data_IF_709391074059
#
_entry.id   IF_709391074059
#
_cell.length_a   1.000
_cell.length_b   1.000
_cell.length_c   1.000
_cell.angle_alpha   90.00
_cell.angle_beta   90.00
_cell.angle_gamma   90.00
#
_symmetry.space_group_name_H-M   'P 1'
#
loop_
_entity.id
_entity.type
_entity.pdbx_description
1 polymer ?
#
# COMPACT_ATOMS: atom_id res chain seq x y z
N UNK A 1 10.64 20.25 24.74
CA UNK A 1 11.62 19.98 26.11
C UNK A 1 12.74 19.43 25.09
N UNK A 2 12.53 18.51 24.18
CA UNK A 2 13.92 17.70 23.62
C UNK A 2 14.31 18.59 22.74
N UNK A 3 13.80 19.51 21.87
CA UNK A 3 14.23 20.26 20.79
C UNK A 3 15.18 21.08 21.58
N UNK A 4 14.73 21.78 21.95
CA UNK A 4 15.90 22.87 23.22
C UNK A 4 16.88 22.62 23.61
N UNK A 5 16.89 21.50 24.14
CA UNK A 5 17.85 20.70 25.08
C UNK A 5 18.72 20.43 23.59
N UNK A 6 17.93 19.90 22.33
CA UNK A 6 19.23 20.05 21.47
C UNK A 6 19.78 21.34 20.61
N UNK A 7 19.29 22.24 20.87
CA UNK A 7 19.59 23.74 20.25
C UNK A 7 20.54 24.58 21.18
N UNK A 8 20.34 23.95 22.60
CA UNK A 8 21.31 24.65 23.78
C UNK A 8 22.61 23.80 23.35
N UNK A 9 22.56 22.53 22.98
CA UNK A 9 23.90 21.38 22.83
C UNK A 9 24.48 21.78 21.74
N UNK A 10 24.22 22.37 20.72
CA UNK A 10 25.16 22.34 19.76
C UNK A 10 25.45 23.92 19.75
N UNK A 11 24.51 24.68 20.59
CA UNK A 11 25.00 25.94 20.61
C UNK A 11 26.54 26.14 21.42
N UNK A 12 26.14 25.26 22.48
CA UNK A 12 27.82 25.28 23.41
C UNK A 12 28.95 24.64 22.83
N UNK A 13 28.49 23.67 21.94
CA UNK A 13 29.81 22.82 20.61
C UNK A 13 30.02 23.81 19.77
N UNK A 14 29.55 24.66 19.37
CA UNK A 14 29.72 25.67 18.75
C UNK A 14 29.96 24.92 17.06
N UNK A 15 28.17 24.38 17.18
CA UNK A 15 28.12 23.06 15.93
C UNK A 15 27.18 23.95 15.02
N UNK A 16 26.74 24.15 13.80
CA UNK A 16 25.33 24.51 13.41
C UNK A 16 24.47 23.59 13.22
N UNK A 17 23.13 23.85 13.64
CA UNK A 17 21.74 23.42 13.95
C UNK A 17 20.80 23.63 12.81
N UNK A 18 20.33 22.65 11.44
CA UNK A 18 19.29 23.14 10.69
C UNK A 18 18.29 22.21 11.35
N UNK A 19 17.15 23.06 11.80
CA UNK A 19 15.86 22.27 12.06
C UNK A 19 14.65 23.07 11.37
N UNK A 20 13.69 21.76 11.08
CA UNK A 20 12.58 22.12 9.85
C UNK A 20 11.49 21.63 11.00
N UNK A 21 10.09 21.86 10.58
CA UNK A 21 8.78 21.51 11.30
C UNK A 21 8.31 21.11 10.10
N UNK A 22 7.42 20.06 10.69
CA UNK A 22 6.46 19.15 10.45
C UNK A 22 5.42 20.30 9.05
N UNK A 23 5.23 21.32 9.24
CA UNK A 23 4.32 21.87 8.72
C UNK A 23 4.48 23.75 8.80
N UNK A 24 4.24 24.47 7.64
CA UNK A 24 4.49 25.81 8.00
C UNK A 24 3.32 26.34 7.51
N UNK A 25 3.55 27.87 7.59
CA UNK A 25 2.15 28.67 7.64
C UNK A 25 2.42 29.18 6.02
N UNK A 26 3.04 29.30 5.47
CA UNK A 26 3.13 29.92 4.15
C UNK A 26 2.96 29.51 2.60
N UNK A 27 2.21 27.87 3.27
CA UNK A 27 1.57 27.39 2.23
C UNK A 27 3.27 26.37 1.40
N UNK A 28 4.40 26.67 2.17
CA UNK A 28 5.72 25.91 1.03
C UNK A 28 5.45 24.48 1.98
N UNK A 29 6.43 23.54 1.22
CA UNK A 29 6.41 22.20 1.81
C UNK A 29 7.83 22.30 2.66
N UNK A 30 7.86 21.66 2.99
CA UNK A 30 9.12 21.02 4.29
C UNK A 30 10.34 20.54 3.49
N UNK A 31 10.12 20.36 2.04
CA UNK A 31 11.26 20.47 1.05
C UNK A 31 12.07 21.62 0.83
N UNK A 32 11.08 22.57 0.55
CA UNK A 32 11.50 23.65 -0.01
C UNK A 32 12.12 24.98 1.24
N UNK A 33 11.73 24.55 2.48
CA UNK A 33 12.38 25.11 3.48
C UNK A 33 13.84 24.34 4.13
N UNK A 34 13.75 23.21 3.79
CA UNK A 34 14.76 22.39 3.89
C UNK A 34 16.32 22.85 2.87
N UNK A 35 15.42 23.36 1.39
CA UNK A 35 16.82 23.15 0.54
C UNK A 35 17.26 24.77 0.55
N UNK A 36 16.42 25.74 1.01
CA UNK A 36 16.53 27.05 1.64
C UNK A 36 17.83 27.21 2.43
N UNK A 37 17.33 26.41 3.60
CA UNK A 37 18.43 26.40 4.90
C UNK A 37 20.08 26.28 4.30
N UNK A 38 19.92 24.74 3.19
CA UNK A 38 21.05 24.10 2.93
C UNK A 38 21.63 25.36 2.20
N UNK A 39 21.41 25.84 1.42
CA UNK A 39 21.65 26.61 0.21
C UNK A 39 22.57 27.48 1.34
N UNK A 40 22.18 28.16 2.49
CA UNK A 40 22.23 29.60 3.36
C UNK A 40 23.90 29.08 3.80
N UNK A 41 24.13 27.52 3.84
CA UNK A 41 24.68 27.09 4.66
C UNK A 41 26.09 26.62 3.27
N UNK A 42 25.81 26.96 2.60
CA UNK A 42 26.72 26.71 0.96
C UNK A 42 26.49 25.40 0.29
N UNK A 43 25.45 24.62 0.56
CA UNK A 43 25.23 23.35 0.11
C UNK A 43 24.64 23.34 -0.85
N UNK A 44 25.71 23.22 -2.67
CA UNK A 44 25.14 22.82 -3.88
C UNK A 44 24.34 21.49 -3.94
N UNK A 45 22.80 21.79 -4.38
CA UNK A 45 22.04 20.57 -4.07
C UNK A 45 21.75 20.20 -5.88
N UNK A 46 22.31 18.80 -5.82
CA UNK A 46 22.66 18.44 -7.23
C UNK A 46 20.83 17.41 -6.98
N UNK A 47 19.63 17.32 -7.85
CA UNK A 47 18.61 16.87 -7.74
C UNK A 47 18.90 15.37 -8.42
N UNK A 48 18.51 14.50 -7.82
CA UNK A 48 19.10 12.92 -8.24
C UNK A 48 17.48 12.99 -8.78
N UNK A 49 17.39 11.59 -9.74
CA UNK A 49 16.87 11.15 -10.55
C UNK A 49 15.93 10.29 -9.42
N UNK A 50 15.09 10.63 -9.13
CA UNK A 50 13.77 9.73 -8.47
C UNK A 50 13.62 8.04 -8.38
N UNK A 51 14.16 7.47 -8.97
CA UNK A 51 14.57 6.32 -9.35
C UNK A 51 15.60 5.80 -8.62
N UNK A 52 16.99 6.56 -8.50
CA UNK A 52 18.10 6.32 -8.33
C UNK A 52 18.32 6.53 -6.63
N UNK A 53 17.21 7.30 -6.44
CA UNK A 53 17.04 7.93 -4.74
C UNK A 53 16.49 6.59 -4.12
N UNK A 54 15.21 5.75 -5.14
CA UNK A 54 14.85 4.90 -4.62
C UNK A 54 15.58 3.46 -4.02
N UNK A 55 16.27 3.36 -5.50
CA UNK A 55 16.93 2.30 -5.43
C UNK A 55 18.27 2.08 -4.25
N UNK A 56 18.74 3.47 -4.21
CA UNK A 56 19.64 3.74 -2.86
C UNK A 56 18.93 3.26 -1.49
N UNK A 57 17.61 3.58 -1.38
CA UNK A 57 16.89 3.28 -0.45
C UNK A 57 16.76 2.00 -0.46
N UNK A 58 16.48 1.35 -1.16
CA UNK A 58 15.73 0.09 -1.02
C UNK A 58 17.17 -0.89 -0.88
N UNK A 59 18.56 -0.72 -1.57
CA UNK A 59 19.81 -1.41 -1.32
C UNK A 59 20.16 -1.41 0.18
N UNK A 60 19.95 -0.11 1.26
CA UNK A 60 20.05 -0.65 2.62
C UNK A 60 19.50 -1.39 2.98
N UNK A 61 20.01 -2.67 3.64
CA UNK A 61 18.89 -4.12 4.20
C UNK A 61 18.53 -3.86 5.39
N UNK A 62 18.51 -2.65 6.19
CA UNK A 62 16.98 -2.04 6.79
C UNK A 62 16.19 -1.59 6.85
N UNK A 63 15.94 -1.89 5.25
CA UNK A 63 14.65 -0.88 5.27
C UNK A 63 13.21 -1.59 5.65
N UNK A 64 13.07 -1.50 6.83
CA UNK A 64 12.00 -1.73 7.51
C UNK A 64 10.60 -1.23 6.60
N UNK A 65 10.77 -0.04 6.26
CA UNK A 65 9.81 0.21 5.80
C UNK A 65 9.14 0.19 4.31
N UNK A 66 10.21 -0.42 3.34
CA UNK A 66 9.69 -1.08 2.26
C UNK A 66 8.90 -2.47 2.66
N UNK A 67 9.51 -3.35 3.92
CA UNK A 67 8.93 -4.41 3.82
C UNK A 67 7.52 -4.11 4.54
N UNK A 68 7.45 -3.33 5.08
CA UNK A 68 6.10 -3.06 6.01
C UNK A 68 5.13 -2.80 4.54
N UNK A 69 5.38 -1.36 3.93
CA UNK A 69 4.69 -1.26 2.21
C UNK A 69 4.78 -2.36 1.93
N UNK A 70 5.59 -3.17 1.50
CA UNK A 70 5.06 -4.68 0.47
C UNK A 70 4.12 -5.44 1.45
N UNK A 71 4.45 -5.70 2.40
CA UNK A 71 3.36 -6.31 3.10
C UNK A 71 2.25 -5.85 3.54
N UNK A 72 1.99 -4.86 3.69
CA UNK A 72 0.99 -3.81 3.30
C UNK A 72 0.24 -3.99 2.07
N UNK A 73 0.65 -3.99 1.12
CA UNK A 73 0.07 -4.20 -0.03
C UNK A 73 -0.09 -5.78 -0.70
N UNK A 74 0.10 -6.50 -0.13
CA UNK A 74 -0.13 -8.03 -0.11
C UNK A 74 -1.53 -8.15 0.61
N UNK A 75 -1.27 -7.89 1.74
CA UNK A 75 -2.51 -7.67 2.76
C UNK A 75 -3.92 -6.89 2.24
N UNK A 76 -3.72 -5.98 1.39
CA UNK A 76 -4.46 -5.23 0.95
C UNK A 76 -5.23 -6.27 -0.09
N UNK A 77 -4.52 -6.81 -1.11
CA UNK A 77 -4.85 -6.95 -2.44
C UNK A 77 -5.13 -8.49 -2.32
N UNK A 78 -4.62 -9.66 -1.77
CA UNK A 78 -5.22 -10.82 -0.68
C UNK A 78 -6.97 -10.42 -0.04
N UNK A 79 -6.90 -9.41 0.94
CA UNK A 79 -8.68 -8.95 1.19
C UNK A 79 -9.38 -8.49 0.27
N UNK A 80 -8.75 -7.84 -0.76
CA UNK A 80 -9.69 -7.33 -2.07
C UNK A 80 -10.54 -8.58 -2.70
N UNK A 81 -9.42 -9.59 -2.62
CA UNK A 81 -9.78 -10.79 -3.60
C UNK A 81 -10.57 -11.92 -2.66
N UNK A 82 -10.36 -11.87 -1.21
CA UNK A 82 -10.97 -12.37 -0.75
C UNK A 82 -12.73 -12.11 -0.53
N UNK A 83 -12.84 -10.72 -0.40
CA UNK A 83 -14.01 -9.89 -0.35
C UNK A 83 -14.93 -10.06 -1.89
N UNK A 84 -13.97 -10.76 -2.59
CA UNK A 84 -14.50 -10.60 -4.04
C UNK A 84 -14.97 -9.15 -4.71
N UNK A 85 -13.88 -8.22 -4.51
CA UNK A 85 -13.71 -6.75 -4.99
C UNK A 85 -13.70 -7.22 -6.66
N UNK A 86 -14.55 -6.32 -7.16
CA UNK A 86 -13.92 -5.54 -8.53
C UNK A 86 -12.91 -4.42 -9.09
N UNK A 87 -12.51 -4.79 -9.88
CA UNK A 87 -11.59 -4.13 -10.11
C UNK A 87 -12.16 -2.06 -10.42
N UNK A 88 -13.38 -1.62 -10.29
CA UNK A 88 -14.27 -0.72 -10.13
C UNK A 88 -13.89 0.32 -8.75
N UNK A 89 -13.54 -0.93 -7.86
CA UNK A 89 -13.83 -0.73 -6.72
C UNK A 89 -12.22 0.25 -6.11
N UNK A 90 -11.28 0.37 -6.83
CA UNK A 90 -9.98 1.17 -6.71
C UNK A 90 -10.60 2.24 -7.33
N UNK A 91 -11.17 2.59 -8.03
CA UNK A 91 -11.50 3.89 -8.44
C UNK A 91 -12.72 4.53 -7.84
N UNK A 92 -13.51 3.78 -7.23
CA UNK A 92 -14.28 4.48 -6.20
C UNK A 92 -13.91 4.65 -4.97
N UNK A 93 -12.91 3.61 -4.34
CA UNK A 93 -12.09 4.03 -2.81
C UNK A 93 -11.33 5.47 -3.43
N UNK A 94 -10.45 5.46 -4.22
CA UNK A 94 -9.86 6.69 -4.69
C UNK A 94 -10.54 7.72 -4.35
N UNK A 95 -11.61 7.94 -5.39
CA UNK A 95 -12.57 8.93 -5.24
C UNK A 95 -13.25 9.45 -3.86
N UNK A 96 -13.99 8.44 -3.21
CA UNK A 96 -13.78 8.65 -1.44
C UNK A 96 -12.98 9.26 -0.88
N UNK A 97 -11.69 9.01 -0.58
CA UNK A 97 -10.67 9.08 -0.10
C UNK A 97 -10.26 10.57 0.03
N UNK A 98 -10.23 11.64 1.04
CA UNK A 98 -9.85 12.57 1.45
C UNK A 98 -8.45 12.65 1.46
N UNK A 99 -7.55 11.61 1.71
CA UNK A 99 -6.50 11.84 2.22
C UNK A 99 -5.34 11.19 1.11
N UNK A 100 -4.64 11.73 0.77
CA UNK A 100 -3.67 12.00 -0.72
C UNK A 100 -2.91 10.87 -0.27
N UNK A 101 -2.61 10.27 0.91
CA UNK A 101 -1.29 9.11 1.05
C UNK A 101 -2.45 7.84 0.77
N UNK A 102 -3.86 7.71 1.48
CA UNK A 102 -4.99 6.54 0.60
C UNK A 102 -4.59 6.70 -0.98
N UNK A 103 -5.00 7.45 -1.31
CA UNK A 103 -5.06 7.92 -2.79
C UNK A 103 -3.70 7.09 -3.80
N UNK A 104 -2.48 7.67 -3.10
CA UNK A 104 -1.41 7.08 -3.72
C UNK A 104 -1.00 5.60 -3.14
N UNK A 105 -1.70 5.21 -2.07
CA UNK A 105 -1.40 3.83 -1.73
C UNK A 105 -2.27 2.86 -2.56
N UNK A 106 -3.42 3.28 -3.28
CA UNK A 106 -4.59 2.51 -3.62
C UNK A 106 -4.33 3.00 -5.41
N UNK A 107 -3.24 3.99 -5.78
CA UNK A 107 -2.86 3.57 -6.98
C UNK A 107 -1.84 2.44 -7.20
N UNK A 108 -0.67 2.25 -5.99
CA UNK A 108 0.03 1.41 -6.22
C UNK A 108 -0.45 0.07 -5.87
N UNK A 109 -1.35 -0.05 -5.19
CA UNK A 109 -2.21 -1.41 -4.72
C UNK A 109 -2.87 -1.82 -6.13
N UNK A 110 -3.48 -0.83 -7.20
CA UNK A 110 -4.23 -1.30 -8.26
C UNK A 110 -2.83 -1.71 -9.19
N UNK A 111 -1.84 -0.76 -9.45
CA UNK A 111 -0.99 -1.23 -10.55
C UNK A 111 -0.16 -2.66 -10.08
N UNK A 112 -0.29 -2.84 -8.70
CA UNK A 112 0.72 -4.56 -8.62
C UNK A 112 -0.53 -5.36 -8.47
N UNK A 113 -2.00 -5.07 -8.55
CA UNK A 113 -2.86 -5.52 -8.59
C UNK A 113 -2.79 -6.62 -10.10
N UNK A 114 -3.00 -5.65 -10.55
CA UNK A 114 -3.15 -5.82 -12.17
C UNK A 114 -1.53 -6.75 -12.43
N UNK A 115 -0.56 -6.25 -12.44
CA UNK A 115 0.55 -7.09 -12.41
C UNK A 115 0.85 -8.40 -12.36
N UNK A 116 0.09 -8.49 -11.14
CA UNK A 116 0.28 -9.98 -10.61
C UNK A 116 -0.97 -10.81 -11.09
N UNK A 117 -1.99 -10.23 -11.50
CA UNK A 117 -3.20 -11.44 -11.82
C UNK A 117 -2.85 -11.53 -13.41
N UNK A 118 -2.05 -10.61 -14.27
CA UNK A 118 -1.67 -10.82 -15.52
C UNK A 118 -0.46 -11.54 -15.38
N UNK A 119 0.52 -11.72 -14.31
CA UNK A 119 1.70 -12.57 -14.21
C UNK A 119 0.89 -14.32 -14.02
N UNK A 120 -0.46 -13.92 -12.76
CA UNK A 120 -1.11 -15.90 -12.96
C UNK A 120 -1.57 -16.05 -14.44
N UNK A 121 -2.19 -15.23 -14.74
CA UNK A 121 -2.41 -15.99 -16.64
C UNK A 121 -1.32 -15.95 -17.05
N UNK A 122 -0.25 -15.35 -17.30
CA UNK A 122 0.82 -15.93 -18.37
C UNK A 122 1.35 -17.41 -17.64
N UNK A 123 1.06 -17.95 -16.78
CA UNK A 123 1.85 -18.79 -15.83
C UNK A 123 0.34 -20.06 -15.47
N UNK A 124 -0.70 -19.32 -16.06
CA UNK A 124 -1.79 -20.66 -16.08
C UNK A 124 -1.95 -20.87 -14.69
N UNK A 125 -2.20 -20.45 -13.82
CA UNK A 125 -1.86 -20.56 -12.64
C UNK A 125 -3.03 -19.20 -11.87
N UNK A 126 -3.79 -19.70 -10.89
CA UNK A 126 -4.75 -19.19 -10.16
C UNK A 126 -4.16 -19.47 -8.81
N UNK A 127 -4.46 -18.33 -7.60
CA UNK A 127 -4.57 -18.24 -6.07
C UNK A 127 -5.61 -18.88 -5.33
N UNK A 128 -5.28 -19.06 -4.38
CA UNK A 128 -6.64 -19.74 -3.54
C UNK A 128 -7.73 -18.86 -3.18
N UNK A 129 -7.56 -17.49 -3.59
CA UNK A 129 -8.91 -16.55 -3.70
C UNK A 129 -9.13 -16.76 -4.74
N UNK A 130 -8.82 -16.91 -6.24
CA UNK A 130 -8.96 -17.32 -7.17
C UNK A 130 -10.28 -18.86 -7.34
N UNK A 131 -9.45 -19.28 -6.73
CA UNK A 131 -10.36 -20.91 -6.37
C UNK A 131 -11.07 -20.79 -6.59
N UNK A 132 -11.55 -20.15 -4.82
CA UNK A 132 -12.34 -19.72 -3.95
C UNK A 132 -13.69 -18.87 -4.71
N UNK A 133 -13.17 -17.81 -5.72
CA UNK A 133 -14.10 -17.10 -6.21
C UNK A 133 -14.51 -17.72 -7.59
N UNK A 134 -14.16 -18.18 -8.30
CA UNK A 134 -14.31 -19.37 -9.39
C UNK A 134 -15.49 -20.33 -9.18
N UNK A 135 -14.87 -20.86 -8.19
CA UNK A 135 -15.97 -22.05 -7.46
C UNK A 135 -17.22 -21.22 -7.26
N UNK A 136 -17.31 -20.59 -6.16
CA UNK A 136 -18.51 -19.78 -5.88
C UNK A 136 -19.39 -18.88 -7.45
N UNK A 137 -18.78 -18.59 -8.47
CA UNK A 137 -19.22 -18.33 -9.50
C UNK A 137 -19.89 -19.38 -10.05
N UNK A 138 -19.02 -20.18 -10.18
CA UNK A 138 -19.02 -21.33 -11.01
C UNK A 138 -20.71 -22.58 -10.24
N UNK A 139 -20.59 -22.39 -9.23
CA UNK A 139 -21.70 -22.53 -8.59
C UNK A 139 -22.97 -22.25 -8.95
N UNK A 140 -23.16 -20.98 -8.55
CA UNK A 140 -23.97 -20.07 -8.83
C UNK A 140 -24.72 -20.06 -10.24
N UNK A 141 -23.89 -19.98 -11.71
CA UNK A 141 -23.94 -20.46 -13.10
C UNK A 141 -24.82 -21.51 -13.04
N UNK A 142 -24.24 -22.55 -12.22
CA UNK A 142 -25.15 -23.76 -12.66
C UNK A 142 -26.58 -23.96 -11.92
N UNK A 143 -26.34 -23.32 -10.20
CA UNK A 143 -27.93 -23.50 -10.10
C UNK A 143 -28.71 -22.24 -10.86
N UNK A 144 -28.40 -21.72 -11.92
CA UNK A 144 -29.13 -20.30 -12.37
C UNK A 144 -29.68 -21.44 -13.86
N UNK A 145 -28.84 -22.74 -13.96
CA UNK A 145 -28.93 -23.47 -15.15
C UNK A 145 -30.02 -24.91 -14.40
N UNK A 146 -30.42 -24.74 -13.77
CA UNK A 146 -31.38 -25.60 -12.59
C UNK A 146 -30.38 -27.01 -12.14
N UNK A 147 -29.23 -26.98 -12.03
CA UNK A 147 -28.60 -28.05 -11.56
C UNK A 147 -28.53 -27.87 -10.51
N UNK A 148 -29.19 -28.94 -9.86
CA UNK A 148 -28.77 -29.53 -8.00
C UNK A 148 -28.28 -30.12 -7.68
N UNK A 149 -26.94 -29.57 -6.60
CA UNK A 149 -26.16 -30.05 -6.27
C UNK A 149 -26.29 -31.21 -5.28
N UNK A 150 -25.94 -33.01 -5.43
CA UNK A 150 -26.80 -33.96 -4.85
C UNK A 150 -26.56 -34.29 -3.19
N UNK A 151 -25.79 -33.01 -2.74
CA UNK A 151 -25.45 -32.85 -1.50
C UNK A 151 -26.96 -33.13 -0.23
N UNK A 152 -27.33 -33.79 0.54
CA UNK A 152 -27.99 -33.86 1.25
C UNK A 152 -27.93 -33.13 2.87
N UNK A 153 -26.93 -33.35 3.17
CA UNK A 153 -25.97 -32.15 4.41
C UNK A 153 -24.88 -31.39 4.21
N UNK A 154 -24.72 -30.39 4.62
CA UNK A 154 -23.64 -29.26 4.29
C UNK A 154 -23.12 -29.29 5.48
N UNK A 155 -22.00 -29.79 6.13
CA UNK A 155 -21.21 -29.40 7.49
C UNK A 155 -20.35 -28.52 7.12
N UNK A 156 -20.12 -27.32 8.04
CA UNK A 156 -19.12 -26.56 7.91
C UNK A 156 -18.37 -26.04 9.27
N UNK A 157 -17.31 -26.54 9.33
CA UNK A 157 -16.44 -26.42 10.20
C UNK A 157 -15.71 -25.26 10.53
N UNK A 158 -15.27 -24.65 11.64
CA UNK A 158 -14.84 -23.11 11.79
C UNK A 158 -15.41 -22.32 11.05
N UNK A 159 -16.83 -22.31 10.48
CA UNK A 159 -17.43 -20.94 10.53
C UNK A 159 -17.22 -19.60 10.43
N UNK A 160 -16.79 -19.09 11.57
CA UNK A 160 -15.62 -18.12 12.02
C UNK A 160 -14.97 -17.43 11.04
N UNK A 161 -14.38 -18.47 10.38
CA UNK A 161 -13.35 -18.18 9.51
C UNK A 161 -13.80 -18.00 8.08
N UNK A 162 -15.28 -18.17 7.96
CA UNK A 162 -15.46 -18.11 6.29
C UNK A 162 -15.50 -16.75 5.68
N UNK A 163 -14.95 -16.63 4.80
CA UNK A 163 -14.99 -15.38 3.98
C UNK A 163 -16.79 -15.15 3.11
N UNK A 164 -16.83 -13.62 2.86
CA UNK A 164 -17.98 -13.71 2.14
C UNK A 164 -18.64 -14.72 1.21
N UNK A 165 -17.27 -14.38 0.24
CA UNK A 165 -17.31 -15.42 -0.64
C UNK A 165 -17.62 -16.93 -0.89
N UNK A 166 -17.08 -17.50 0.49
CA UNK A 166 -17.24 -18.66 1.21
C UNK A 166 -18.82 -18.83 1.16
N UNK A 167 -19.97 -17.57 1.81
CA UNK A 167 -20.94 -18.10 2.69
C UNK A 167 -21.77 -18.09 1.46
N UNK A 168 -21.69 -16.89 0.68
CA UNK A 168 -22.60 -16.98 -0.64
C UNK A 168 -22.27 -18.07 -1.44
#
# INVERSE_FOLDING_TARGET
KAVNDKIVLHREHKTDLIYTFSAYNDGRSLQDHLKEELIKYGFELQPRPSREVFEKIVSTEENKYISRLVKLVCTFIQNFKTNGMTTDCFFRFQTTSNNERTKLFLCICEQCYYEYTKRLKERHAIDFEDMINDSARILREEELKGTKLDFRYIIVDEYQDISRQRFN
#
